data_IF_687266993864
#
_entry.id   IF_687266993864
#
_cell.length_a   1.000
_cell.length_b   1.000
_cell.length_c   1.000
_cell.angle_alpha   90.00
_cell.angle_beta   90.00
_cell.angle_gamma   90.00
#
_symmetry.space_group_name_H-M   'P 1'
#
loop_
_entity.id
_entity.type
_entity.pdbx_description
1 polymer ?
#
# COMPACT_ATOMS: atom_id res chain seq x y z
N UNK A 1 0.98 1.21 6.77
CA UNK A 1 1.78 2.00 6.02
C UNK A 1 2.82 2.65 7.52
N UNK A 2 2.42 4.52 7.81
CA UNK A 2 3.07 4.99 9.03
C UNK A 2 3.34 4.12 9.71
N UNK A 3 2.37 3.19 10.35
CA UNK A 3 2.52 2.65 11.86
C UNK A 3 3.90 1.65 11.23
N UNK A 4 3.87 1.22 10.60
CA UNK A 4 5.18 0.52 10.00
C UNK A 4 6.44 1.21 9.85
N UNK A 5 6.53 2.38 9.55
CA UNK A 5 7.22 3.22 9.34
C UNK A 5 8.37 3.25 10.71
N UNK A 6 7.08 3.72 11.72
CA UNK A 6 7.52 4.14 12.68
C UNK A 6 8.39 2.86 13.81
N UNK A 7 7.56 1.50 13.47
CA UNK A 7 8.61 0.55 13.97
C UNK A 7 9.56 0.36 13.44
N UNK A 8 9.97 0.22 11.74
CA UNK A 8 11.25 0.51 11.17
C UNK A 8 11.96 1.39 11.84
N UNK A 9 11.23 3.18 12.02
CA UNK A 9 12.21 3.74 12.99
C UNK A 9 12.82 3.38 14.45
N UNK A 10 12.09 3.22 15.06
CA UNK A 10 12.52 2.43 16.24
C UNK A 10 13.05 1.61 16.46
N UNK A 11 13.33 0.93 15.12
CA UNK A 11 13.96 -0.49 15.48
C UNK A 11 15.78 0.49 15.72
N UNK A 12 15.73 0.80 14.37
CA UNK A 12 17.16 1.91 14.21
C UNK A 12 17.39 3.14 14.79
N UNK A 13 16.92 3.07 16.11
CA UNK A 13 16.83 4.52 16.66
C UNK A 13 18.56 4.20 17.91
N UNK A 14 18.35 2.83 18.42
CA UNK A 14 19.70 2.12 19.12
C UNK A 14 20.22 1.11 18.37
N UNK A 15 21.47 0.94 18.61
CA UNK A 15 22.14 0.06 18.04
C UNK A 15 21.83 -1.36 18.23
N UNK A 16 20.89 -1.38 19.24
CA UNK A 16 20.86 -2.91 19.99
C UNK A 16 19.28 -3.37 19.24
N UNK A 17 19.28 -4.59 18.80
CA UNK A 17 18.16 -4.73 18.09
C UNK A 17 17.03 -5.32 19.37
N UNK A 18 15.88 -4.53 18.97
CA UNK A 18 14.11 -4.93 19.50
C UNK A 18 13.75 -6.07 18.71
N UNK A 19 13.65 -6.15 17.74
CA UNK A 19 12.58 -6.92 16.80
C UNK A 19 13.44 -8.56 16.67
N UNK A 20 14.55 -8.43 17.08
CA UNK A 20 15.68 -9.51 16.94
C UNK A 20 15.31 -10.41 16.26
N UNK A 21 14.69 -10.45 14.71
CA UNK A 21 13.94 -11.45 13.65
C UNK A 21 14.22 -10.43 12.82
N UNK A 22 15.64 -10.42 11.90
CA UNK A 22 15.82 -10.17 10.93
C UNK A 22 14.83 -10.05 9.39
N UNK A 23 14.36 -11.10 9.58
CA UNK A 23 13.14 -11.68 8.42
C UNK A 23 12.40 -10.80 8.99
N UNK A 24 11.41 -11.00 10.54
CA UNK A 24 10.30 -9.99 10.55
C UNK A 24 10.69 -8.50 10.04
N UNK A 25 11.83 -7.76 10.25
CA UNK A 25 12.22 -6.47 9.98
C UNK A 25 12.20 -6.33 8.58
N UNK A 26 12.77 -7.39 7.87
CA UNK A 26 12.59 -7.26 6.35
C UNK A 26 11.00 -7.27 5.89
N UNK A 27 10.43 -8.08 6.43
CA UNK A 27 8.89 -8.46 5.91
C UNK A 27 8.44 -6.80 6.62
N UNK A 28 7.94 -6.42 7.61
CA UNK A 28 7.56 -5.06 7.98
C UNK A 28 8.62 -3.96 6.85
N UNK A 29 9.71 -3.89 6.60
CA UNK A 29 10.27 -2.59 5.28
C UNK A 29 9.65 -3.03 4.17
N UNK A 30 9.06 -4.11 3.79
CA UNK A 30 8.46 -4.92 2.48
C UNK A 30 7.16 -4.41 2.39
N UNK A 31 6.26 -4.35 3.32
CA UNK A 31 4.26 -3.87 3.86
C UNK A 31 4.44 -2.99 3.76
N UNK A 32 5.67 -2.05 4.35
CA UNK A 32 5.37 -0.94 4.45
C UNK A 32 5.50 0.06 2.86
N UNK A 33 6.25 0.10 1.95
CA UNK A 33 6.84 0.23 0.53
C UNK A 33 5.45 -0.09 0.02
N UNK A 34 4.73 -1.54 0.18
CA UNK A 34 3.66 -2.14 -1.00
C UNK A 34 2.87 -1.01 -0.36
N UNK A 35 2.17 -1.09 0.86
CA UNK A 35 0.93 -0.36 1.50
C UNK A 35 1.05 1.30 1.07
N UNK A 36 2.36 2.13 1.01
CA UNK A 36 2.53 3.10 0.91
C UNK A 36 2.59 3.58 -0.70
N UNK A 37 2.62 2.79 -1.36
CA UNK A 37 3.04 3.10 -2.87
C UNK A 37 1.60 3.01 -3.28
N UNK A 38 1.30 1.26 -2.98
CA UNK A 38 -0.20 1.01 -4.51
C UNK A 38 -1.16 1.50 -3.21
N UNK A 39 -1.50 1.32 -1.91
CA UNK A 39 -2.66 1.46 -1.11
C UNK A 39 -2.67 2.72 -0.58
N UNK A 40 -1.85 3.76 -0.57
CA UNK A 40 -1.97 5.05 -0.14
C UNK A 40 -1.84 6.06 -1.47
N UNK A 41 -0.36 6.44 -2.01
CA UNK A 41 0.12 7.41 -2.87
C UNK A 41 -0.85 6.74 -4.34
N UNK A 42 -0.59 5.86 -5.03
CA UNK A 42 -1.79 5.34 -5.80
C UNK A 42 -3.16 5.63 -6.34
N UNK A 43 -4.04 5.16 -5.06
CA UNK A 43 -5.18 5.47 -5.00
C UNK A 43 -5.50 6.64 -4.71
N UNK A 44 -4.59 7.67 -3.94
CA UNK A 44 -5.15 8.93 -3.75
C UNK A 44 -5.58 9.70 -5.02
N UNK A 45 -3.83 9.50 -6.06
CA UNK A 45 -3.32 10.24 -7.05
C UNK A 45 -4.27 10.05 -7.77
N UNK A 46 -4.59 9.00 -8.26
CA UNK A 46 -5.22 8.42 -9.43
C UNK A 46 -6.39 7.88 -9.40
N UNK A 47 -6.97 7.05 -8.26
CA UNK A 47 -8.25 7.19 -7.91
C UNK A 47 -9.16 7.96 -6.98
N UNK A 48 -8.73 8.68 -6.54
CA UNK A 48 -9.11 10.00 -5.80
C UNK A 48 -9.33 11.13 -6.85
N UNK A 49 -7.96 11.82 -6.85
CA UNK A 49 -8.14 13.22 -7.31
C UNK A 49 -8.19 13.06 -9.06
N UNK A 50 -7.77 11.68 -9.59
CA UNK A 50 -8.15 11.39 -11.12
C UNK A 50 -9.13 11.57 -11.53
N UNK A 51 -9.71 10.42 -10.60
CA UNK A 51 -11.50 10.25 -11.45
C UNK A 51 -12.62 11.51 -10.98
N UNK A 52 -12.06 12.47 -9.81
CA UNK A 52 -12.79 13.56 -9.75
C UNK A 52 -12.23 14.75 -10.78
N UNK A 53 -10.98 15.30 -10.46
CA UNK A 53 -10.56 16.37 -11.39
C UNK A 53 -10.59 16.32 -12.81
N UNK A 54 -10.37 15.10 -13.58
CA UNK A 54 -10.17 14.56 -15.25
C UNK A 54 -11.50 14.94 -15.58
N UNK A 55 -12.81 14.86 -15.13
CA UNK A 55 -13.80 14.57 -16.02
C UNK A 55 -14.51 15.99 -15.60
N UNK A 56 -14.48 16.99 -14.66
CA UNK A 56 -13.88 18.77 -14.22
C UNK A 56 -12.96 19.16 -15.24
N UNK A 57 -12.02 19.12 -15.58
CA UNK A 57 -11.01 19.60 -16.35
C UNK A 57 -11.06 19.58 -17.73
N UNK A 58 -12.28 18.43 -17.82
CA UNK A 58 -12.34 18.39 -19.51
C UNK A 58 -13.94 18.86 -19.66
N UNK A 59 -14.46 19.29 -18.74
CA UNK A 59 -16.08 19.14 -19.09
C UNK A 59 -16.97 18.08 -19.57
N UNK A 60 -16.62 16.81 -18.68
CA UNK A 60 -17.04 15.76 -19.23
C UNK A 60 -17.94 15.19 -18.13
N UNK A 61 -18.91 14.78 -18.45
CA UNK A 61 -19.90 14.23 -17.56
C UNK A 61 -19.64 13.28 -16.79
N UNK A 62 -18.38 12.43 -17.27
CA UNK A 62 -18.43 11.06 -16.87
C UNK A 62 -16.83 10.53 -17.50
N UNK A 63 -16.03 9.56 -16.81
CA UNK A 63 -15.12 8.83 -17.40
C UNK A 63 -15.58 7.92 -18.58
N UNK A 64 -14.92 7.54 -19.26
CA UNK A 64 -15.23 7.30 -21.09
C UNK A 64 -15.83 5.31 -20.61
N UNK A 65 -15.73 5.01 -19.41
CA UNK A 65 -15.70 3.40 -18.74
C UNK A 65 -16.27 3.25 -17.06
N UNK A 66 -17.44 3.84 -17.01
CA UNK A 66 -17.44 4.42 -15.60
C UNK A 66 -17.07 2.78 -14.77
N UNK A 67 -18.29 1.84 -15.30
CA UNK A 67 -18.06 0.64 -14.43
C UNK A 67 -16.57 0.21 -14.61
N UNK A 68 -15.85 0.22 -15.55
CA UNK A 68 -14.65 -0.58 -15.19
C UNK A 68 -13.52 0.48 -13.98
N UNK A 69 -13.94 1.54 -14.49
CA UNK A 69 -13.69 2.20 -13.08
C UNK A 69 -13.78 2.13 -11.85
N UNK A 70 -15.33 1.84 -11.89
CA UNK A 70 -15.72 0.82 -10.14
C UNK A 70 -15.13 -0.22 -10.37
N UNK A 71 -14.96 -0.60 -11.12
CA UNK A 71 -14.13 -2.10 -10.36
C UNK A 71 -12.91 -2.13 -9.98
N UNK A 72 -12.41 -0.94 -11.26
CA UNK A 72 -10.56 -0.94 -10.28
C UNK A 72 -10.83 -0.44 -8.93
N UNK A 73 -11.94 0.32 -8.23
CA UNK A 73 -11.84 0.39 -6.62
C UNK A 73 -12.03 -1.05 -6.18
N UNK A 74 -13.43 -1.36 -6.16
CA UNK A 74 -13.55 -2.68 -5.66
C UNK A 74 -12.12 -3.26 -5.24
N UNK A 75 -11.43 -3.91 -6.65
CA UNK A 75 -10.14 -4.38 -6.39
C UNK A 75 -9.37 -4.19 -5.43
N UNK A 76 -9.20 -2.91 -4.63
CA UNK A 76 -8.16 -2.60 -4.02
C UNK A 76 -8.20 -3.12 -2.57
N UNK A 77 -9.86 -3.78 -1.81
CA UNK A 77 -9.94 -4.01 -0.65
C UNK A 77 -9.55 -5.51 -0.90
N UNK A 78 -9.52 -6.07 -1.70
CA UNK A 78 -9.57 -7.47 -1.83
C UNK A 78 -8.01 -7.78 -1.57
N UNK A 79 -7.20 -6.86 -2.56
CA UNK A 79 -6.01 -7.22 -2.91
C UNK A 79 -5.08 -6.79 -1.93
N UNK A 80 -6.14 -5.87 -0.68
CA UNK A 80 -5.17 -5.40 0.47
C UNK A 80 -5.54 -6.16 1.89
N UNK A 81 -6.84 -7.31 1.77
CA UNK A 81 -7.02 -8.31 2.45
C UNK A 81 -6.00 -9.60 2.04
N UNK A 82 -5.49 -9.62 0.90
CA UNK A 82 -4.58 -10.48 0.64
C UNK A 82 -2.83 -10.19 0.91
N UNK A 83 -2.60 -8.82 1.15
CA UNK A 83 -1.81 -8.82 1.60
C UNK A 83 -0.80 -9.01 3.13
N UNK A 84 -2.23 -8.28 3.98
CA UNK A 84 -2.41 -8.73 4.80
C UNK A 84 -2.23 -10.05 5.07
N UNK A 85 -3.06 -11.21 4.59
CA UNK A 85 -2.63 -12.07 4.96
C UNK A 85 -1.41 -13.01 4.50
N UNK A 86 -0.83 -12.74 3.87
CA UNK A 86 0.52 -12.53 2.97
C UNK A 86 1.43 -12.94 4.46
N UNK A 87 1.23 -11.74 5.13
CA UNK A 87 2.12 -11.24 6.58
C UNK A 87 2.01 -12.01 7.56
N UNK A 88 0.92 -13.27 7.74
CA UNK A 88 0.26 -13.93 8.47
C UNK A 88 0.72 -15.61 8.19
N UNK A 89 0.71 -15.43 7.47
CA UNK A 89 1.37 -16.97 6.30
C UNK A 89 2.76 -16.97 5.88
N UNK A 90 2.45 -18.28 6.39
CA UNK A 90 4.76 -18.66 5.83
C UNK A 90 5.12 -17.84 7.02
N UNK A 91 6.51 -17.07 6.39
CA UNK A 91 7.10 -16.57 7.25
C UNK A 91 7.17 -15.08 6.80
N UNK A 92 5.95 -14.37 5.77
CA UNK A 92 5.90 -13.12 5.28
C UNK A 92 6.86 -12.69 4.49
N UNK A 93 6.39 -11.96 3.45
CA UNK A 93 7.31 -11.70 2.15
C UNK A 93 8.44 -10.91 2.96
N UNK A 94 9.60 -10.96 2.43
CA UNK A 94 11.08 -10.48 3.25
C UNK A 94 12.11 -10.20 2.25
N UNK A 95 11.70 -9.54 1.00
CA UNK A 95 12.48 -9.21 -0.27
C UNK A 95 12.93 -8.70 -0.66
N UNK A 96 11.92 -7.04 -0.06
CA UNK A 96 12.13 -6.07 -0.71
C UNK A 96 11.20 -5.69 -1.12
N UNK A 97 10.75 -4.29 -1.91
CA UNK A 97 9.54 -4.12 -2.50
C UNK A 97 9.70 -3.65 -3.68
N UNK A 98 10.98 -4.07 -4.33
CA UNK A 98 11.30 -4.60 -5.79
C UNK A 98 11.34 -5.86 -5.73
#
# INVERSE_FOLDING_TARGET
GASMSMIIRTELMLPHPFILNDHLFNSIITSHGLLMIFFMIMPIMMGGFGNWLFPMMLNSPDMAFPRMNNFSFWLLPPSLLFLLLSMTSGMGPGTGWT
#
